data_IF_705308634975
#
_entry.id   IF_705308634975
#
_cell.length_a   1.000
_cell.length_b   1.000
_cell.length_c   1.000
_cell.angle_alpha   90.00
_cell.angle_beta   90.00
_cell.angle_gamma   90.00
#
_symmetry.space_group_name_H-M   'P 1'
#
loop_
_entity.id
_entity.type
_entity.pdbx_description
1 polymer ?
#
# COMPACT_ATOMS: atom_id res chain seq x y z
N UNK A 1 3.85 36.50 -7.78
CA UNK A 1 5.13 36.42 -6.87
C UNK A 1 4.90 35.26 -5.65
N UNK A 2 4.61 34.11 -6.07
CA UNK A 2 4.93 33.04 -5.33
C UNK A 2 6.18 32.60 -5.50
N UNK A 3 6.75 32.58 -3.71
CA UNK A 3 8.17 32.68 -3.53
C UNK A 3 7.68 30.76 -3.39
N UNK A 4 8.12 29.72 -4.13
CA UNK A 4 8.29 27.95 -4.03
C UNK A 4 9.16 28.13 -2.61
N UNK A 5 8.74 27.82 -1.51
CA UNK A 5 9.88 27.45 -0.39
C UNK A 5 9.98 26.36 -0.16
N UNK A 6 10.60 25.48 -1.18
CA UNK A 6 11.39 24.37 -1.57
C UNK A 6 12.05 24.07 0.06
N UNK A 7 10.89 23.63 1.02
CA UNK A 7 11.88 23.05 2.05
C UNK A 7 12.37 21.93 1.89
N UNK A 8 13.77 21.83 1.69
CA UNK A 8 14.49 20.55 1.15
C UNK A 8 14.35 19.42 2.22
N UNK A 9 13.58 18.46 2.45
CA UNK A 9 13.91 17.09 3.16
C UNK A 9 15.00 16.81 3.31
N UNK A 10 15.66 17.07 3.99
CA UNK A 10 16.68 16.55 4.50
C UNK A 10 16.64 15.47 5.32
N UNK A 11 16.54 14.27 3.95
CA UNK A 11 16.90 12.68 4.58
C UNK A 11 17.90 12.85 4.94
N UNK A 12 17.92 12.58 6.85
CA UNK A 12 18.86 12.43 7.58
C UNK A 12 19.78 11.31 7.49
N UNK A 13 20.48 10.95 7.66
CA UNK A 13 21.32 9.55 7.76
C UNK A 13 20.59 8.75 8.43
N UNK A 14 19.64 9.05 9.44
CA UNK A 14 18.96 8.14 10.22
C UNK A 14 18.03 7.44 9.66
N UNK A 15 17.75 8.40 8.76
CA UNK A 15 16.44 7.57 8.11
C UNK A 15 16.83 6.57 6.86
N UNK A 16 17.89 7.10 6.23
CA UNK A 16 18.39 5.54 5.49
C UNK A 16 19.09 4.34 5.92
N UNK A 17 19.56 4.84 7.84
CA UNK A 17 19.77 3.71 8.45
C UNK A 17 18.63 2.77 8.38
N UNK A 18 17.63 3.83 8.91
CA UNK A 18 16.06 3.05 9.50
C UNK A 18 15.58 2.19 8.46
N UNK A 19 15.72 3.07 7.29
CA UNK A 19 15.43 2.02 5.63
C UNK A 19 15.70 0.65 5.68
N UNK A 20 17.50 0.94 5.76
CA UNK A 20 17.87 -0.56 5.44
C UNK A 20 17.83 -1.80 7.21
N UNK A 21 17.62 -0.53 8.24
CA UNK A 21 17.41 -1.83 8.76
C UNK A 21 15.87 -2.60 8.74
N UNK A 22 15.13 -1.61 8.23
CA UNK A 22 13.61 -2.47 7.56
C UNK A 22 13.35 -3.37 6.96
N UNK A 23 14.38 -3.23 5.95
CA UNK A 23 14.55 -4.07 4.52
C UNK A 23 15.49 -5.48 5.13
N UNK A 24 16.57 -5.28 6.18
CA UNK A 24 17.09 -6.39 6.47
C UNK A 24 16.27 -7.28 7.41
N UNK A 25 15.23 -6.04 8.01
CA UNK A 25 14.47 -7.04 9.09
C UNK A 25 13.41 -7.75 8.47
N UNK A 26 12.93 -7.47 7.44
CA UNK A 26 11.75 -8.01 6.07
C UNK A 26 12.57 -9.38 5.31
N UNK A 27 13.40 -9.17 5.36
CA UNK A 27 14.59 -9.98 4.40
C UNK A 27 14.64 -11.22 5.25
N UNK A 28 15.20 -11.55 6.46
CA UNK A 28 15.01 -12.47 7.64
C UNK A 28 14.37 -12.58 7.67
N UNK A 29 12.99 -12.11 8.25
CA UNK A 29 11.84 -12.95 8.61
C UNK A 29 11.22 -13.68 6.84
N UNK A 30 11.73 -13.06 6.31
CA UNK A 30 11.12 -14.04 4.81
C UNK A 30 12.32 -14.99 4.04
N UNK A 31 13.38 -15.15 4.85
CA UNK A 31 14.04 -16.39 4.35
C UNK A 31 13.21 -17.44 4.46
N UNK A 32 13.73 -18.06 3.36
CA UNK A 32 13.00 -19.40 3.53
C UNK A 32 12.05 -19.78 3.36
N UNK A 33 10.98 -18.55 3.16
CA UNK A 33 9.53 -18.78 2.57
C UNK A 33 9.32 -19.43 1.47
N UNK A 34 8.61 -20.22 1.01
CA UNK A 34 8.14 -20.78 -0.55
C UNK A 34 7.09 -19.57 -0.36
N UNK A 35 7.58 -18.76 -1.82
CA UNK A 35 6.40 -18.33 -2.32
C UNK A 35 4.95 -18.58 -2.50
N UNK A 36 4.71 -19.15 -2.85
CA UNK A 36 3.67 -20.14 -3.45
C UNK A 36 2.67 -20.90 -2.18
N UNK A 37 3.23 -21.42 -1.39
CA UNK A 37 2.75 -21.54 0.00
C UNK A 37 2.24 -20.58 0.94
N UNK A 38 2.92 -19.64 0.62
CA UNK A 38 2.96 -18.14 1.42
C UNK A 38 0.94 -17.62 0.75
N UNK A 39 1.45 -17.48 -0.47
CA UNK A 39 -0.02 -17.37 -1.04
C UNK A 39 -1.33 -17.54 -0.50
N UNK A 40 -0.73 -19.36 -1.30
CA UNK A 40 -2.07 -19.98 -0.46
C UNK A 40 -2.80 -19.84 0.73
N UNK A 41 -1.62 -20.03 1.43
CA UNK A 41 -2.21 -19.79 3.48
C UNK A 41 -3.11 -18.30 2.94
N UNK A 42 -2.46 -17.24 2.37
CA UNK A 42 -3.41 -16.10 2.91
C UNK A 42 -4.15 -15.92 1.98
N UNK A 43 -4.44 -17.23 0.86
CA UNK A 43 -5.45 -16.62 0.03
C UNK A 43 -6.92 -17.71 0.65
N UNK A 44 -6.36 -18.67 1.56
CA UNK A 44 -7.19 -19.55 2.38
C UNK A 44 -7.81 -18.57 3.62
N UNK A 45 -7.17 -17.71 4.16
CA UNK A 45 -7.67 -16.77 5.44
C UNK A 45 -8.36 -15.21 4.94
N UNK A 46 -7.97 -14.86 3.50
CA UNK A 46 -8.23 -13.68 3.13
C UNK A 46 -9.98 -13.28 3.09
N UNK A 47 -10.59 -14.17 2.95
CA UNK A 47 -12.00 -14.10 3.05
C UNK A 47 -12.52 -14.17 4.45
N UNK A 48 -12.26 -15.08 5.40
CA UNK A 48 -12.42 -15.37 6.81
C UNK A 48 -11.95 -14.20 7.63
N UNK A 49 -10.59 -13.46 7.76
CA UNK A 49 -10.10 -13.03 8.46
C UNK A 49 -9.52 -11.46 7.64
N UNK A 50 -9.57 -11.30 6.56
CA UNK A 50 -8.79 -10.08 6.02
C UNK A 50 -10.12 -9.24 5.51
N UNK A 51 -11.30 -9.69 4.58
CA UNK A 51 -12.28 -9.12 4.38
C UNK A 51 -13.13 -8.56 5.06
N UNK A 52 -13.30 -9.18 6.42
CA UNK A 52 -13.92 -8.37 7.59
C UNK A 52 -12.94 -6.97 8.34
N UNK A 53 -11.62 -6.87 7.88
CA UNK A 53 -10.94 -5.63 8.09
C UNK A 53 -10.93 -4.68 7.52
N UNK A 54 -11.76 -4.99 6.43
CA UNK A 54 -11.76 -3.61 5.30
C UNK A 54 -13.16 -2.81 5.22
N UNK A 55 -12.51 -1.62 5.57
CA UNK A 55 -13.75 -0.30 5.68
C UNK A 55 -14.77 -0.73 4.51
N UNK A 56 -15.83 -0.52 4.67
CA UNK A 56 -16.92 0.02 3.75
C UNK A 56 -17.04 1.00 2.98
N UNK A 57 -16.15 2.01 3.42
CA UNK A 57 -16.39 3.66 2.71
C UNK A 57 -14.88 3.22 1.76
N UNK A 58 -14.05 2.44 2.34
CA UNK A 58 -13.19 2.10 0.73
C UNK A 58 -13.52 1.21 -0.07
N UNK A 59 -14.06 0.49 0.30
CA UNK A 59 -14.74 -0.52 -1.00
C UNK A 59 -15.55 0.48 -1.81
N UNK A 60 -16.53 1.13 -1.01
CA UNK A 60 -17.60 2.03 -1.89
C UNK A 60 -16.71 3.08 -2.34
N UNK A 61 -15.26 3.42 -2.28
CA UNK A 61 -14.65 4.28 -2.51
C UNK A 61 -13.90 3.86 -3.89
N UNK A 62 -13.57 2.56 -3.95
CA UNK A 62 -12.74 1.40 -4.95
C UNK A 62 -13.73 1.62 -6.54
N UNK A 63 -14.94 0.96 -6.01
CA UNK A 63 -16.35 0.75 -6.88
C UNK A 63 -16.87 2.00 -7.47
N UNK A 64 -16.30 3.34 -6.62
CA UNK A 64 -17.21 4.88 -7.56
C UNK A 64 -15.90 5.18 -8.49
N UNK A 65 -14.51 4.94 -8.07
CA UNK A 65 -13.71 4.91 -9.48
C UNK A 65 -14.00 3.90 -10.36
N UNK A 66 -13.93 2.91 -10.23
CA UNK A 66 -14.30 1.54 -11.63
C UNK A 66 -15.38 2.21 -11.91
N UNK A 67 -16.51 3.18 -12.00
CA UNK A 67 -17.46 3.57 -11.96
C UNK A 67 -17.30 4.63 -13.07
N UNK A 68 -16.42 5.50 -12.75
CA UNK A 68 -15.98 6.52 -13.18
C UNK A 68 -14.95 5.92 -14.54
N UNK A 69 -14.15 4.99 -14.21
CA UNK A 69 -13.06 4.23 -15.69
C UNK A 69 -11.71 4.22 -15.23
N UNK A 70 -11.78 4.69 -14.13
CA UNK A 70 -10.45 4.73 -13.48
C UNK A 70 -9.65 3.44 -12.95
N UNK A 71 -8.64 3.29 -13.38
CA UNK A 71 -7.67 2.23 -12.65
C UNK A 71 -7.39 2.11 -11.49
N UNK A 72 -7.38 1.13 -10.68
CA UNK A 72 -7.34 0.97 -9.73
C UNK A 72 -6.32 0.14 -9.18
N UNK A 73 -5.07 0.71 -8.29
CA UNK A 73 -3.93 -0.02 -7.90
C UNK A 73 -3.85 -0.31 -6.12
N UNK A 74 -3.21 -1.34 -5.71
CA UNK A 74 -2.65 -1.20 -4.32
C UNK A 74 -1.42 -1.11 -4.23
N UNK A 75 -0.41 -0.11 -3.56
CA UNK A 75 0.60 0.14 -3.43
C UNK A 75 0.88 -0.15 -1.80
N UNK A 76 1.38 -1.40 -1.40
CA UNK A 76 2.14 -1.48 -0.26
C UNK A 76 3.44 -1.97 0.04
N UNK A 77 3.47 -1.61 1.39
CA UNK A 77 5.57 -2.15 1.72
C UNK A 77 5.16 -3.79 2.21
N UNK A 78 4.25 -4.39 2.01
CA UNK A 78 4.20 -5.92 2.18
C UNK A 78 4.61 -6.49 1.13
N UNK A 79 5.03 -7.92 1.29
CA UNK A 79 5.51 -9.09 0.56
C UNK A 79 4.63 -8.78 -0.85
N UNK A 80 4.62 -9.39 -1.92
CA UNK A 80 4.03 -9.38 -3.12
C UNK A 80 3.11 -10.61 -2.52
N UNK A 81 3.22 -11.96 -1.94
CA UNK A 81 3.04 -13.32 -1.79
C UNK A 81 1.75 -12.70 -0.80
N UNK A 82 1.70 -11.55 -0.24
CA UNK A 82 0.89 -11.82 1.08
C UNK A 82 -0.50 -10.91 0.26
N UNK A 83 0.40 -9.28 -0.67
CA UNK A 83 -0.92 -8.77 -1.74
C UNK A 83 -1.74 -8.82 -2.12
N UNK A 84 -0.67 -9.82 -3.18
CA UNK A 84 -1.66 -10.15 -4.02
C UNK A 84 -3.19 -11.10 -3.86
N UNK A 85 -3.07 -12.02 -3.03
CA UNK A 85 -4.29 -12.05 -3.02
C UNK A 85 -5.74 -11.27 -2.29
N UNK A 86 -4.82 -10.45 -1.72
CA UNK A 86 -5.94 -8.94 -1.19
C UNK A 86 -6.21 -8.83 -2.70
N UNK A 87 -5.49 -8.14 -3.42
CA UNK A 87 -5.62 -7.17 -4.72
C UNK A 87 -6.91 -8.22 -5.53
N UNK A 88 -6.59 -9.44 -5.20
CA UNK A 88 -7.62 -10.81 -6.16
C UNK A 88 -9.00 -10.69 -5.30
N UNK A 89 -8.69 -10.72 -4.16
CA UNK A 89 -10.06 -10.39 -3.48
C UNK A 89 -11.02 -9.36 -3.89
N UNK A 90 -10.47 -7.94 -3.59
CA UNK A 90 -10.82 -6.85 -4.51
C UNK A 90 -10.82 -6.48 -5.95
N UNK A 91 -10.53 -7.51 -6.36
CA UNK A 91 -10.40 -7.58 -7.58
C UNK A 91 -9.86 -6.11 -8.69
N UNK A 92 -8.39 -6.02 -7.89
CA UNK A 92 -7.31 -5.26 -8.32
C UNK A 92 -6.24 -5.47 -8.99
N UNK A 93 -6.11 -5.19 -10.38
CA UNK A 93 -5.24 -5.91 -11.25
C UNK A 93 -3.91 -5.41 -10.88
N UNK A 94 -3.54 -4.73 -10.71
CA UNK A 94 -2.35 -4.41 -10.09
C UNK A 94 -2.06 -3.92 -9.29
N UNK A 95 -0.76 -4.45 -8.62
CA UNK A 95 -0.07 -4.81 -7.14
C UNK A 95 1.51 -4.09 -6.95
N UNK A 96 1.44 -2.80 -6.63
CA UNK A 96 2.81 -2.51 -6.38
C UNK A 96 3.24 -3.00 -4.94
N UNK A 97 3.91 -3.75 -4.43
CA UNK A 97 4.80 -4.27 -3.62
C UNK A 97 5.93 -4.59 -3.43
N UNK A 98 6.41 -4.92 -2.36
CA UNK A 98 7.82 -5.53 -1.95
C UNK A 98 7.94 -6.76 -2.45
N UNK A 99 9.02 -6.97 -3.64
CA UNK A 99 9.70 -7.70 -4.16
C UNK A 99 10.53 -8.44 -3.35
N UNK A 100 10.38 -9.76 -2.76
CA UNK A 100 11.52 -10.60 -1.81
C UNK A 100 12.35 -11.36 -2.90
N UNK A 101 13.76 -11.14 -2.88
CA UNK A 101 14.68 -11.98 -3.53
C UNK A 101 14.43 -13.73 -3.14
N UNK A 102 14.34 -14.78 -4.43
CA UNK A 102 14.53 -15.99 -4.42
C UNK A 102 16.23 -16.87 -4.86
N UNK A 103 16.47 -17.79 -4.10
CA UNK A 103 17.31 -18.65 -4.33
C UNK A 103 17.29 -19.37 -5.59
N UNK A 104 18.30 -20.21 -5.95
CA UNK A 104 17.89 -21.34 -7.07
C UNK A 104 17.28 -22.05 -6.43
N UNK A 105 16.52 -22.54 -5.42
CA UNK A 105 15.83 -23.98 -4.82
C UNK A 105 14.08 -23.43 -4.98
N UNK A 106 14.01 -21.52 -5.45
CA UNK A 106 12.94 -21.21 -5.40
C UNK A 106 12.02 -20.14 -4.19
N UNK A 107 12.79 -20.67 -2.92
CA UNK A 107 12.39 -20.14 -1.63
C UNK A 107 13.24 -18.65 -1.64
N UNK A 108 12.57 -17.92 -0.67
CA UNK A 108 13.14 -16.41 -0.56
C UNK A 108 14.11 -16.41 0.45
N UNK A 109 15.38 -16.33 0.00
CA UNK A 109 16.60 -16.14 -0.21
C UNK A 109 16.93 -15.11 0.91
N UNK A 110 16.15 -14.04 1.53
CA UNK A 110 16.18 -13.10 2.66
C UNK A 110 16.51 -12.05 1.88
N UNK A 111 16.89 -11.75 0.48
CA UNK A 111 17.31 -10.12 0.39
C UNK A 111 16.16 -9.53 -0.35
N UNK A 112 15.99 -8.32 -0.64
CA UNK A 112 14.74 -7.91 -1.22
C UNK A 112 15.33 -6.93 -1.98
N UNK A 113 14.55 -7.14 -3.59
CA UNK A 113 15.18 -6.76 -4.58
C UNK A 113 14.17 -4.90 -4.84
N UNK A 114 13.01 -5.00 -4.31
CA UNK A 114 12.44 -3.71 -4.29
C UNK A 114 11.76 -3.70 -3.09
N UNK A 115 11.91 -2.56 -2.33
CA UNK A 115 11.05 -2.32 -1.29
C UNK A 115 10.07 -1.26 -1.29
N UNK A 116 8.76 -1.63 -1.36
CA UNK A 116 7.94 -0.26 -1.83
C UNK A 116 7.47 0.07 -0.47
N UNK A 117 8.37 1.06 -0.13
CA UNK A 117 8.05 1.67 1.18
C UNK A 117 8.73 3.26 0.85
N UNK A 118 7.88 4.63 1.29
CA UNK A 118 8.49 5.72 1.36
C UNK A 118 9.05 5.90 -0.47
N UNK A 119 10.14 6.62 -0.91
CA UNK A 119 10.55 6.60 -2.24
C UNK A 119 10.36 5.69 -3.09
N UNK A 120 10.48 4.80 -2.32
CA UNK A 120 10.49 3.36 -3.52
C UNK A 120 8.97 2.96 -3.99
N UNK A 121 8.15 3.20 -2.75
CA UNK A 121 6.77 3.35 -3.38
C UNK A 121 6.10 4.11 -4.38
N UNK A 122 6.51 5.34 -4.06
CA UNK A 122 6.69 6.70 -5.40
C UNK A 122 7.34 6.64 -6.09
N UNK A 123 8.50 5.70 -6.58
CA UNK A 123 8.97 5.42 -7.71
C UNK A 123 8.17 4.58 -8.64
N UNK A 124 8.35 3.39 -7.87
CA UNK A 124 7.02 2.03 -8.40
C UNK A 124 5.47 2.85 -8.96
N UNK A 125 4.91 4.04 -8.59
CA UNK A 125 3.89 4.58 -8.96
C UNK A 125 4.15 5.33 -10.26
N UNK A 126 5.15 5.97 -9.92
CA UNK A 126 5.26 6.83 -11.37
C UNK A 126 6.07 5.55 -12.70
N UNK A 127 6.88 4.58 -12.17
CA UNK A 127 6.88 3.90 -13.75
C UNK A 127 5.86 3.47 -13.85
N UNK A 128 4.94 2.47 -13.07
CA UNK A 128 3.53 2.28 -13.70
C UNK A 128 2.61 3.06 -14.38
N UNK A 129 2.38 4.57 -13.98
CA UNK A 129 1.74 5.74 -14.53
C UNK A 129 2.54 5.78 -16.28
N UNK A 130 3.65 6.21 -16.09
CA UNK A 130 5.10 6.28 -17.38
C UNK A 130 3.97 5.06 -18.39
N UNK A 131 4.37 3.51 -17.85
CA UNK A 131 4.25 2.39 -18.72
C UNK A 131 2.45 2.51 -19.07
N UNK A 132 1.62 2.78 -18.50
CA UNK A 132 0.22 3.02 -18.63
C UNK A 132 0.08 3.90 -19.50
N UNK A 133 0.86 5.27 -19.59
CA UNK A 133 0.09 6.38 -20.26
C UNK A 133 -0.47 7.20 -19.12
N UNK A 134 -0.47 7.16 -18.12
CA UNK A 134 -1.54 7.72 -16.79
C UNK A 134 -1.01 9.02 -16.52
N UNK A 135 -2.06 10.18 -16.31
CA UNK A 135 -1.98 11.30 -16.04
C UNK A 135 -1.74 11.15 -14.06
N UNK A 136 -0.31 11.70 -13.59
CA UNK A 136 -0.78 11.83 -11.93
C UNK A 136 -1.03 12.88 -11.73
N UNK A 137 -1.02 13.70 -12.68
CA UNK A 137 -1.88 15.24 -12.30
C UNK A 137 -3.85 14.57 -12.23
N UNK A 138 -4.11 14.29 -12.60
CA UNK A 138 -5.50 13.51 -12.82
C UNK A 138 -6.02 12.75 -11.54
N UNK A 139 -4.76 11.64 -11.35
CA UNK A 139 -4.68 10.62 -10.47
C UNK A 139 -5.23 10.80 -9.13
N UNK A 140 -5.45 9.92 -8.40
CA UNK A 140 -5.93 10.25 -6.70
C UNK A 140 -4.60 9.18 -6.15
N UNK A 141 -4.43 9.59 -5.08
CA UNK A 141 -3.80 8.93 -3.92
C UNK A 141 -4.69 8.64 -2.51
N UNK A 142 -4.15 7.72 -1.87
CA UNK A 142 -4.81 7.75 -0.55
C UNK A 142 -3.86 6.81 0.44
N UNK A 143 -3.50 7.38 1.72
CA UNK A 143 -2.67 6.49 2.72
C UNK A 143 -3.27 7.02 4.06
N UNK A 144 -2.98 6.27 5.00
CA UNK A 144 -2.79 6.55 6.14
C UNK A 144 -1.29 6.76 7.28
N UNK A 145 -0.70 6.67 6.36
CA UNK A 145 0.73 6.91 7.14
C UNK A 145 1.82 8.04 6.45
N UNK A 146 2.66 8.97 7.41
CA UNK A 146 3.37 9.62 6.68
C UNK A 146 4.73 9.66 5.66
N UNK A 147 4.56 7.92 5.71
CA UNK A 147 5.70 7.59 4.97
C UNK A 147 5.47 7.11 3.44
N UNK A 148 4.41 7.78 3.35
CA UNK A 148 3.58 7.50 1.90
C UNK A 148 3.55 8.88 1.24
N UNK A 149 4.08 9.63 2.30
CA UNK A 149 4.12 11.22 1.52
C UNK A 149 4.89 11.36 -0.01
N UNK A 150 5.89 11.01 -0.36
CA UNK A 150 6.73 11.13 -1.36
C UNK A 150 5.22 10.16 -2.56
N UNK A 151 4.73 9.45 -2.27
CA UNK A 151 3.47 8.88 -3.45
C UNK A 151 2.33 10.35 -3.61
N UNK A 152 1.91 10.59 -2.06
CA UNK A 152 0.69 11.68 -2.19
C UNK A 152 1.29 13.11 -2.78
N UNK A 153 2.13 13.43 -2.53
CA UNK A 153 3.04 14.68 -3.85
C UNK A 153 2.99 14.02 -5.05
N UNK A 154 2.93 12.93 -5.45
CA UNK A 154 3.02 12.60 -6.80
C UNK A 154 1.83 13.12 -7.62
N UNK A 155 0.40 12.75 -7.22
CA UNK A 155 -0.35 12.82 -7.70
C UNK A 155 -1.51 14.11 -7.15
N UNK A 156 -2.34 14.73 -8.13
CA UNK A 156 -2.60 16.12 -8.07
C UNK A 156 -4.38 15.45 -7.38
N UNK A 157 -4.57 14.69 -6.79
CA UNK A 157 -5.35 14.49 -5.91
C UNK A 157 -5.09 13.31 -4.83
N UNK A 158 -4.21 14.14 -3.65
CA UNK A 158 -3.60 13.41 -2.62
C UNK A 158 -4.79 13.33 -1.23
N UNK A 159 -5.18 12.23 -0.67
CA UNK A 159 -6.17 12.33 0.18
C UNK A 159 -5.55 11.36 1.37
N UNK A 160 -5.87 11.96 2.76
CA UNK A 160 -5.50 11.29 3.91
C UNK A 160 -6.43 10.74 4.45
N UNK A 161 -6.49 9.40 4.82
CA UNK A 161 -7.53 8.60 4.92
C UNK A 161 -7.35 7.88 6.85
N UNK A 162 -7.36 8.31 7.64
CA UNK A 162 -7.45 7.49 9.28
C UNK A 162 -6.35 8.41 9.23
N UNK A 163 -5.27 9.54 9.25
CA UNK A 163 -3.49 9.80 8.60
C UNK A 163 -3.43 9.47 10.64
N UNK A 164 -2.29 8.92 10.40
CA UNK A 164 -1.14 9.25 11.76
C UNK A 164 -0.79 10.69 11.82
N UNK A 165 -0.49 10.78 13.37
CA UNK A 165 -0.58 12.25 13.73
C UNK A 165 0.36 13.16 12.64
N UNK A 166 1.06 12.88 11.90
CA UNK A 166 2.35 13.70 11.27
C UNK A 166 1.61 13.60 9.69
N UNK A 167 0.78 12.81 9.18
CA UNK A 167 0.59 12.88 8.15
C UNK A 167 -0.74 14.14 8.24
N UNK A 168 -1.21 13.79 9.13
CA UNK A 168 -2.92 14.77 9.77
C UNK A 168 -2.30 15.88 9.79
N UNK A 169 -0.64 16.43 10.40
CA UNK A 169 -0.47 17.82 10.34
C UNK A 169 0.16 17.90 8.51
N UNK A 170 0.63 17.09 8.17
CA UNK A 170 1.31 17.87 6.49
C UNK A 170 -0.49 18.58 6.00
N UNK A 171 -1.33 16.82 5.96
CA UNK A 171 -2.49 17.28 5.43
C UNK A 171 -3.42 18.51 5.82
N UNK A 172 -3.34 19.14 7.20
CA UNK A 172 -3.78 20.43 7.41
C UNK A 172 -3.63 21.49 6.76
N UNK A 173 -2.08 21.36 6.54
CA UNK A 173 -0.83 22.45 6.08
C UNK A 173 -1.50 22.66 4.85
N UNK A 174 -1.49 21.66 3.72
CA UNK A 174 -1.70 21.54 2.48
C UNK A 174 -3.21 21.42 1.87
N UNK A 175 -4.06 21.70 3.17
CA UNK A 175 -5.26 21.79 3.06
C UNK A 175 -5.63 20.57 2.06
N UNK A 176 -5.33 19.20 2.20
CA UNK A 176 -5.42 18.38 1.80
C UNK A 176 -6.93 17.24 2.24
N UNK A 177 -7.96 16.73 1.99
CA UNK A 177 -8.63 16.46 2.24
C UNK A 177 -9.30 15.40 3.16
N UNK A 178 -8.97 15.17 4.38
CA UNK A 178 -9.01 13.49 5.61
C UNK A 178 -10.06 13.28 5.42
N UNK A 179 -10.22 11.84 4.87
CA UNK A 179 -11.09 11.45 5.34
C UNK A 179 -10.99 10.42 6.21
N UNK A 180 -12.10 10.12 7.14
CA UNK A 180 -12.60 9.25 8.05
C UNK A 180 -13.47 7.82 7.66
N UNK A 181 -12.56 6.63 8.17
CA UNK A 181 -13.34 5.51 7.53
C UNK A 181 -13.56 4.81 9.27
N UNK A 182 -14.93 4.45 9.57
CA UNK A 182 -15.12 3.69 10.29
C UNK A 182 -15.50 2.66 10.81
N UNK A 183 -16.80 2.35 9.25
CA UNK A 183 -17.29 0.91 9.30
C UNK A 183 -16.60 0.05 8.55
N UNK A 184 -16.25 -0.93 8.90
CA UNK A 184 -15.90 -2.15 8.60
C UNK A 184 -17.22 -3.30 8.47
N UNK A 185 -16.40 -4.10 7.23
CA UNK A 185 -17.44 -4.90 6.86
C UNK A 185 -17.54 -6.21 7.96
N UNK A 186 -19.10 -6.22 8.22
CA UNK A 186 -19.43 -7.43 9.61
C UNK A 186 -19.95 -8.81 8.27
N UNK A 187 -18.81 -9.64 8.48
CA UNK A 187 -19.29 -10.52 7.82
C UNK A 187 -20.31 -11.90 9.54
N UNK A 188 -21.90 -12.06 8.71
CA UNK A 188 -22.73 -12.30 10.01
C UNK A 188 -22.22 -14.17 10.07
N UNK A 189 -21.72 -14.42 10.83
CA UNK A 189 -21.64 -15.78 11.57
C UNK A 189 -20.27 -16.56 10.63
N UNK A 190 -19.55 -16.56 11.47
CA UNK A 190 -18.55 -17.71 11.47
C UNK A 190 -17.60 -17.65 12.96
N UNK A 191 -17.42 -18.58 13.67
CA UNK A 191 -16.35 -18.56 15.06
C UNK A 191 -15.48 -18.46 14.97
N UNK A 192 -14.60 -16.77 14.99
CA UNK A 192 -13.54 -16.65 15.15
C UNK A 192 -12.38 -17.96 15.59
N UNK A 193 -11.74 -18.52 14.35
CA UNK A 193 -10.47 -18.77 14.31
C UNK A 193 -9.00 -18.73 15.00
N UNK A 194 -9.00 -19.34 16.12
CA UNK A 194 -8.13 -18.85 17.16
C UNK A 194 -6.29 -19.16 16.59
N UNK A 195 -6.18 -19.22 15.55
CA UNK A 195 -5.05 -19.34 15.09
C UNK A 195 -4.51 -18.23 13.90
N UNK A 196 -5.41 -17.33 13.34
CA UNK A 196 -4.90 -15.95 12.90
C UNK A 196 -3.82 -15.29 13.73
N UNK A 197 -4.25 -15.14 15.29
CA UNK A 197 -3.49 -14.53 16.15
C UNK A 197 -1.88 -14.19 15.64
N UNK A 198 -1.56 -15.62 15.76
CA UNK A 198 0.11 -15.13 15.50
C UNK A 198 0.74 -14.68 14.70
N UNK A 199 0.13 -14.48 12.97
CA UNK A 199 0.69 -13.94 12.23
C UNK A 199 -0.02 -12.19 11.80
N UNK A 200 -0.59 -11.62 12.43
CA UNK A 200 -1.27 -10.44 12.19
C UNK A 200 -0.40 -9.89 12.72
N UNK A 201 0.50 -9.73 13.75
CA UNK A 201 1.24 -8.47 14.50
C UNK A 201 2.36 -7.76 13.03
N UNK A 202 2.73 -8.81 12.42
CA UNK A 202 3.93 -8.46 10.96
C UNK A 202 3.10 -7.71 10.47
N UNK A 203 1.98 -7.71 10.17
CA UNK A 203 0.77 -7.05 8.58
C UNK A 203 0.82 -6.09 9.05
N UNK A 204 0.49 -5.53 10.52
CA UNK A 204 0.13 -4.27 10.86
C UNK A 204 1.09 -3.60 11.83
N UNK A 205 2.27 -4.19 12.11
CA UNK A 205 2.96 -3.13 12.40
C UNK A 205 4.07 -2.02 10.81
N UNK A 206 3.96 -3.03 10.20
CA UNK A 206 4.23 -2.27 8.75
C UNK A 206 3.09 -1.52 8.13
N UNK A 207 2.77 -0.43 8.51
CA UNK A 207 1.59 -0.07 8.33
C UNK A 207 1.25 -0.35 7.02
N UNK A 208 0.32 -0.78 6.98
CA UNK A 208 -0.53 -1.36 5.81
C UNK A 208 -1.17 -0.25 4.88
N UNK A 209 -0.50 0.46 4.60
CA UNK A 209 -0.72 2.09 3.95
C UNK A 209 -1.23 1.36 2.17
N UNK A 210 -2.48 0.74 2.28
CA UNK A 210 -3.07 1.14 1.14
C UNK A 210 -3.48 2.05 0.40
N UNK A 211 -2.28 2.31 -0.60
CA UNK A 211 -2.21 3.10 -1.32
C UNK A 211 -3.05 2.90 -2.83
N UNK A 212 -4.57 3.41 -2.90
CA UNK A 212 -5.15 3.67 -4.20
C UNK A 212 -4.85 4.45 -5.46
N UNK A 213 -4.53 4.14 -6.66
CA UNK A 213 -4.41 4.42 -7.34
C UNK A 213 -5.62 4.70 -8.59
N UNK A 214 -6.28 5.69 -8.96
CA UNK A 214 -7.01 5.75 -9.75
C UNK A 214 -6.99 6.88 -10.56
N UNK A 215 -6.77 6.28 -12.36
CA UNK A 215 -6.97 7.42 -13.45
C UNK A 215 -8.36 7.54 -14.50
N UNK A 216 -8.72 8.55 -14.94
CA UNK A 216 -9.66 9.12 -15.73
C UNK A 216 -9.32 8.86 -16.48
N UNK A 217 -9.59 7.74 -17.63
CA UNK A 217 -9.89 7.52 -18.99
C UNK A 217 -9.90 8.66 -19.69
N UNK A 218 -9.43 9.73 -20.61
CA UNK A 218 -10.03 10.50 -21.53
C UNK A 218 -10.42 9.32 -23.12
N UNK A 219 -11.72 9.95 -23.27
CA UNK A 219 -12.48 9.26 -24.59
C UNK A 219 -12.21 9.70 -25.51
N UNK A 220 -11.18 9.13 -26.61
CA UNK A 220 -10.68 9.16 -27.72
C UNK A 220 -11.92 9.58 -28.14
#
# INVERSE_FOLDING_TARGET
>A
RATLVQLPYLFTGADDERMRSMMHALGELTRGWDPQYVEKIVNNVTNSTIAPLCYREALALIDHHRLLGHHVVIASASPLEIVRPIAHLLSIPDALSTIVGQGRDGLADGTITHFNHGEGKAEACAALARERGWDLNESFAYSDSISDLPMLELVGNPRAVNPDRALAAVAREREWPILSFTRTVRIRGRKRARLARAMIPVALAGGIGIGYWARRSIPS
#
